data_IF_208272657493
#
_entry.id   IF_208272657493
#
_cell.length_a   1.000
_cell.length_b   1.000
_cell.length_c   1.000
_cell.angle_alpha   90.00
_cell.angle_beta   90.00
_cell.angle_gamma   90.00
#
_symmetry.space_group_name_H-M   'P 1'
#
loop_
_entity.id
_entity.type
_entity.pdbx_description
1 polymer ?
#
# COMPACT_ATOMS: atom_id res chain seq x y z
N UNK A 1 21.26 8.19 -14.66
CA UNK A 1 20.15 8.14 -14.66
C UNK A 1 19.42 9.00 -14.05
N UNK A 2 17.96 9.44 -14.26
CA UNK A 2 17.31 10.76 -14.02
C UNK A 2 16.66 10.10 -12.68
N UNK A 3 17.02 10.76 -11.44
CA UNK A 3 16.32 10.76 -10.07
C UNK A 3 14.99 10.84 -10.51
N UNK A 4 14.46 10.12 -10.90
CA UNK A 4 12.68 10.32 -10.35
C UNK A 4 12.34 10.51 -9.22
N UNK A 5 12.30 11.74 -8.17
CA UNK A 5 12.31 11.58 -6.95
C UNK A 5 10.74 11.80 -6.45
N UNK A 6 9.78 11.81 -7.74
CA UNK A 6 8.14 11.54 -7.05
C UNK A 6 7.99 10.93 -8.52
N UNK A 7 7.14 9.93 -8.38
CA UNK A 7 6.23 9.79 -9.85
C UNK A 7 4.54 9.28 -9.02
N UNK A 8 4.05 10.22 -10.04
CA UNK A 8 2.53 10.15 -9.77
C UNK A 8 1.67 8.77 -10.82
N UNK A 9 1.36 7.87 -10.41
CA UNK A 9 0.81 7.33 -11.48
C UNK A 9 -0.76 6.66 -11.35
N UNK A 10 -1.56 7.28 -12.36
CA UNK A 10 -2.85 6.85 -12.37
C UNK A 10 -3.09 5.35 -12.96
N UNK A 11 -3.26 4.48 -12.40
CA UNK A 11 -3.26 2.83 -12.60
C UNK A 11 -4.68 2.68 -13.44
N UNK A 12 -4.84 2.82 -14.90
CA UNK A 12 -6.45 1.70 -14.93
C UNK A 12 -5.86 0.90 -15.85
N UNK A 13 -4.79 0.03 -16.38
CA UNK A 13 -4.28 -1.46 -16.80
C UNK A 13 -2.47 -1.64 -16.79
N UNK A 14 -2.18 -2.65 -16.38
CA UNK A 14 -1.19 -3.07 -16.33
C UNK A 14 -0.44 -2.99 -16.22
N UNK A 15 -0.33 -2.91 -14.88
CA UNK A 15 1.15 -2.58 -13.24
C UNK A 15 1.84 -3.30 -13.19
N UNK A 16 2.49 -4.27 -14.40
CA UNK A 16 3.76 -5.14 -14.16
C UNK A 16 4.63 -4.26 -14.70
N UNK A 17 4.73 -3.49 -16.29
CA UNK A 17 5.70 -2.85 -17.10
C UNK A 17 6.07 -1.49 -16.15
N UNK A 18 5.20 -0.87 -15.42
CA UNK A 18 5.44 0.48 -14.47
C UNK A 18 6.46 0.14 -13.74
N UNK A 19 5.70 -0.68 -12.29
CA UNK A 19 6.77 -1.07 -11.48
C UNK A 19 8.13 -1.53 -11.68
N UNK A 20 8.34 -2.33 -12.69
CA UNK A 20 9.71 -2.70 -13.61
C UNK A 20 10.50 -1.43 -13.42
N UNK A 21 9.98 -0.27 -14.29
CA UNK A 21 10.57 1.19 -14.38
C UNK A 21 10.88 1.74 -13.28
N UNK A 22 10.09 1.42 -12.37
CA UNK A 22 10.18 2.54 -11.39
C UNK A 22 11.11 2.14 -10.02
N UNK A 23 11.35 0.66 -9.93
CA UNK A 23 12.06 0.05 -9.22
C UNK A 23 13.30 0.87 -8.08
N UNK A 24 13.85 1.95 -8.87
CA UNK A 24 15.06 2.51 -8.41
C UNK A 24 14.48 3.48 -7.22
N UNK A 25 13.09 4.20 -7.32
CA UNK A 25 12.63 5.03 -6.73
C UNK A 25 12.67 5.21 -5.40
N UNK A 26 12.78 6.21 -4.39
CA UNK A 26 12.70 6.30 -3.47
C UNK A 26 11.76 7.08 -2.84
N UNK A 27 11.07 7.78 -3.42
CA UNK A 27 9.66 8.27 -2.58
C UNK A 27 8.38 7.86 -3.88
N UNK A 28 7.27 7.16 -3.90
CA UNK A 28 6.21 6.87 -4.80
C UNK A 28 4.88 7.18 -4.28
N UNK A 29 4.05 7.84 -4.54
CA UNK A 29 2.74 8.25 -4.63
C UNK A 29 1.81 7.93 -5.86
N UNK A 30 1.16 6.72 -5.52
CA UNK A 30 0.25 6.03 -6.56
C UNK A 30 -1.08 6.71 -6.41
N UNK A 31 -1.93 6.91 -7.21
CA UNK A 31 -3.61 6.71 -7.46
C UNK A 31 -3.98 5.71 -7.98
N UNK A 32 -4.68 4.77 -7.67
CA UNK A 32 -5.16 3.58 -7.89
C UNK A 32 -6.71 3.21 -7.52
N UNK A 33 -7.63 3.08 -8.91
CA UNK A 33 -8.50 3.25 -8.86
C UNK A 33 -9.21 1.71 -10.02
N UNK A 34 -10.13 1.39 -9.90
CA UNK A 34 -10.74 0.23 -10.35
C UNK A 34 -12.41 0.28 -10.65
N UNK A 35 -12.97 -0.04 -11.73
CA UNK A 35 -14.35 0.47 -12.19
C UNK A 35 -14.64 -0.82 -11.70
N UNK A 36 -13.69 -2.37 -11.30
CA UNK A 36 -14.28 -3.85 -11.40
C UNK A 36 -13.59 -4.03 -10.35
N UNK A 37 -14.63 -4.53 -8.90
CA UNK A 37 -13.71 -5.00 -7.79
C UNK A 37 -13.67 -6.21 -7.90
N UNK A 38 -12.94 -6.87 -8.51
CA UNK A 38 -12.45 -8.17 -8.87
C UNK A 38 -10.96 -8.54 -8.32
N UNK A 39 -10.98 -9.49 -7.55
CA UNK A 39 -9.74 -9.49 -6.84
C UNK A 39 -8.48 -10.06 -7.76
N UNK A 40 -9.36 -10.71 -8.76
CA UNK A 40 -7.94 -11.39 -9.54
C UNK A 40 -7.27 -10.20 -10.35
N UNK A 41 -7.23 -9.02 -10.11
CA UNK A 41 -6.52 -8.32 -11.39
C UNK A 41 -5.53 -7.66 -10.62
N UNK A 42 -4.99 -7.70 -9.36
CA UNK A 42 -3.37 -7.58 -8.68
C UNK A 42 -2.91 -8.08 -8.26
N UNK A 43 -2.08 -9.08 -8.63
CA UNK A 43 -0.97 -9.72 -8.98
C UNK A 43 -0.22 -9.12 -9.46
N UNK A 44 0.97 -9.17 -8.33
CA UNK A 44 2.31 -8.66 -8.88
C UNK A 44 3.18 -10.21 -9.17
N UNK A 45 3.70 -10.05 -9.96
CA UNK A 45 4.72 -11.03 -10.89
C UNK A 45 5.48 -11.22 -9.29
N UNK A 46 6.30 -12.30 -9.21
CA UNK A 46 7.41 -12.82 -8.71
C UNK A 46 8.70 -12.10 -9.23
N UNK A 47 9.46 -10.91 -8.44
CA UNK A 47 10.10 -10.12 -9.41
C UNK A 47 10.38 -8.57 -9.56
N UNK A 48 9.06 -8.11 -9.16
CA UNK A 48 9.25 -6.74 -8.63
C UNK A 48 9.65 -6.39 -6.93
N UNK A 49 10.82 -5.81 -7.58
CA UNK A 49 11.82 -4.92 -5.72
C UNK A 49 11.56 -3.72 -5.58
N UNK A 50 10.95 -3.02 -4.91
CA UNK A 50 11.04 -1.52 -4.66
C UNK A 50 12.77 -1.42 -3.44
N UNK A 51 14.10 -1.84 -3.81
CA UNK A 51 14.59 -1.80 -2.60
C UNK A 51 15.30 -0.41 -2.44
N UNK A 52 14.72 0.39 -2.94
CA UNK A 52 15.45 1.78 -2.39
C UNK A 52 13.98 3.13 -1.83
N UNK A 53 12.93 1.75 -1.78
CA UNK A 53 11.74 2.97 -1.75
C UNK A 53 11.95 3.31 0.16
N UNK A 54 11.53 4.76 0.15
CA UNK A 54 11.53 5.16 1.38
C UNK A 54 10.01 5.61 1.98
N UNK A 55 9.33 6.31 0.96
CA UNK A 55 8.37 6.55 1.12
C UNK A 55 7.25 6.64 0.14
N UNK A 56 6.23 5.97 0.73
CA UNK A 56 4.96 5.40 0.11
C UNK A 56 3.89 5.88 0.34
N UNK A 57 3.29 7.00 -0.76
CA UNK A 57 1.67 7.90 -0.39
C UNK A 57 0.83 6.83 -1.49
N UNK A 58 -0.20 6.60 -0.85
CA UNK A 58 -1.31 5.77 -1.60
C UNK A 58 -2.52 6.31 -1.81
N UNK A 59 -3.58 6.33 -2.92
CA UNK A 59 -4.49 6.70 -2.47
C UNK A 59 -5.46 5.98 -3.41
N UNK A 60 -6.25 4.81 -2.68
CA UNK A 60 -6.96 3.66 -3.31
C UNK A 60 -8.29 3.98 -3.33
N UNK A 61 -8.84 3.25 -4.72
CA UNK A 61 -10.78 3.13 -4.35
C UNK A 61 -10.78 1.81 -5.46
N UNK A 62 -11.08 1.05 -4.10
CA UNK A 62 -11.45 -0.33 -4.95
C UNK A 62 -11.92 -1.59 -3.77
N UNK A 63 -12.26 -2.69 -3.86
CA UNK A 63 -11.96 -3.92 -2.79
C UNK A 63 -10.96 -4.17 -2.76
N UNK A 64 -10.29 -4.97 -1.93
CA UNK A 64 -9.10 -6.16 -1.69
C UNK A 64 -7.86 -5.34 -1.91
N UNK A 65 -8.03 -3.94 -2.05
CA UNK A 65 -6.66 -3.27 -1.79
C UNK A 65 -5.51 -3.61 -0.44
N UNK A 66 -6.44 -4.07 0.46
CA UNK A 66 -5.16 -4.82 1.43
C UNK A 66 -3.98 -5.44 1.40
N UNK A 67 -4.28 -6.37 -0.30
CA UNK A 67 -3.44 -7.32 -0.80
C UNK A 67 -2.59 -6.59 -1.73
N UNK A 68 -3.29 -5.59 -2.52
CA UNK A 68 -2.12 -4.54 -3.05
C UNK A 68 -0.91 -4.02 -2.24
N UNK A 69 -1.43 -3.93 -0.96
CA UNK A 69 -0.37 -2.90 0.05
C UNK A 69 0.45 -4.10 0.53
N UNK A 70 0.36 -5.14 0.89
CA UNK A 70 0.71 -6.16 1.59
C UNK A 70 2.10 -6.65 0.52
N UNK A 71 1.12 -6.68 -1.10
CA UNK A 71 2.67 -6.85 -1.81
C UNK A 71 3.82 -6.02 -1.75
N UNK A 72 2.92 -5.01 -2.18
CA UNK A 72 3.75 -3.68 -1.97
C UNK A 72 5.41 -3.48 -0.48
N UNK A 73 4.70 -3.78 0.70
CA UNK A 73 5.18 -3.93 2.00
C UNK A 73 6.27 -4.80 1.72
N UNK A 74 5.96 -5.67 1.23
CA UNK A 74 6.89 -7.31 1.28
C UNK A 74 7.88 -6.99 0.23
N UNK A 75 7.31 -5.95 -0.74
CA UNK A 75 8.87 -5.62 -1.70
C UNK A 75 9.64 -4.59 -1.66
N UNK A 76 9.12 -3.67 -0.54
CA UNK A 76 9.83 -2.42 -0.02
C UNK A 76 10.52 -2.94 1.25
N UNK A 77 11.75 -3.61 1.59
CA UNK A 77 12.06 -3.56 2.98
C UNK A 77 12.76 -2.49 3.37
N UNK A 78 13.06 -1.43 2.61
CA UNK A 78 13.36 -0.11 3.25
C UNK A 78 12.54 1.18 3.20
N UNK A 79 11.10 0.70 3.50
CA UNK A 79 9.85 1.57 3.84
C UNK A 79 10.46 2.25 4.70
N UNK A 80 10.20 3.84 5.19
CA UNK A 80 10.50 4.39 6.39
C UNK A 80 8.65 4.73 6.86
N UNK A 81 8.17 5.56 5.56
CA UNK A 81 6.71 5.91 5.51
C UNK A 81 5.64 5.73 4.60
N UNK A 82 4.72 5.38 5.05
CA UNK A 82 3.38 4.87 4.55
C UNK A 82 2.41 5.82 5.04
N UNK A 83 1.85 6.44 4.03
CA UNK A 83 0.47 7.34 4.25
C UNK A 83 -0.30 6.36 2.93
N UNK A 84 -2.02 6.74 3.54
CA UNK A 84 -2.35 6.26 2.80
C UNK A 84 -4.15 6.91 3.05
N UNK A 85 -4.57 6.55 1.85
CA UNK A 85 -6.11 7.08 1.91
C UNK A 85 -6.67 6.10 1.24
N UNK A 86 -8.18 5.51 1.78
CA UNK A 86 -8.75 4.73 1.22
C UNK A 86 -10.39 5.21 0.46
N UNK A 87 -10.37 5.99 -0.48
CA UNK A 87 -11.72 5.90 -1.16
C UNK A 87 -12.64 4.83 -1.37
N UNK A 88 -13.47 4.91 -0.46
CA UNK A 88 -14.33 4.15 -0.76
C UNK A 88 -15.90 4.41 -0.89
N UNK A 89 -16.39 5.03 -2.06
CA UNK A 89 -17.93 5.47 -1.97
C UNK A 89 -18.88 4.58 -1.77
N UNK A 90 -18.99 3.67 -0.98
CA UNK A 90 -19.73 2.84 -0.85
C UNK A 90 -19.96 1.52 -1.81
N UNK A 91 -19.57 2.36 -2.66
CA UNK A 91 -19.33 0.55 -3.90
C UNK A 91 -18.69 -0.51 -3.33
N UNK A 92 -17.47 0.02 -2.88
CA UNK A 92 -16.52 -0.91 -2.65
C UNK A 92 -16.78 -1.63 -1.05
N UNK A 93 -17.39 -3.14 -0.93
CA UNK A 93 -18.01 -3.48 0.38
C UNK A 93 -17.27 -4.65 0.56
N UNK A 94 -16.72 -5.86 -0.36
CA UNK A 94 -16.53 -6.93 -0.60
C UNK A 94 -15.10 -6.88 -0.13
N UNK A 95 -14.78 -7.87 0.97
CA UNK A 95 -13.59 -8.27 2.36
C UNK A 95 -13.71 -9.60 2.32
N UNK A 96 -12.68 -9.79 1.78
CA UNK A 96 -12.44 -11.43 2.47
C UNK A 96 -11.07 -11.31 3.02
N UNK A 97 -11.09 -11.89 4.40
CA UNK A 97 -10.12 -11.90 5.00
C UNK A 97 -8.39 -12.52 4.72
N UNK A 98 -7.73 -11.44 4.69
CA UNK A 98 -6.52 -11.91 3.90
C UNK A 98 -5.34 -12.70 4.94
N UNK A 99 -5.06 -13.85 4.89
CA UNK A 99 -3.98 -14.60 5.88
C UNK A 99 -2.55 -13.89 5.47
N UNK A 100 -2.14 -13.10 6.37
CA UNK A 100 -1.33 -12.65 6.30
C UNK A 100 0.03 -13.57 6.57
N UNK A 101 0.61 -14.36 6.12
CA UNK A 101 1.50 -15.53 6.43
C UNK A 101 2.63 -15.56 6.93
N UNK A 102 3.23 -14.06 6.57
CA UNK A 102 4.61 -13.75 6.90
C UNK A 102 4.55 -12.14 6.80
N UNK A 103 5.33 -11.64 7.86
CA UNK A 103 5.56 -10.56 7.89
C UNK A 103 6.45 -9.81 7.42
N UNK A 104 6.23 -8.85 6.86
CA UNK A 104 6.95 -8.11 5.52
C UNK A 104 7.90 -7.28 6.31
N UNK A 105 9.22 -7.34 5.80
CA UNK A 105 10.63 -6.88 6.56
C UNK A 105 10.54 -5.40 6.79
N UNK A 106 10.00 -4.26 5.96
CA UNK A 106 9.53 -3.41 6.43
C UNK A 106 9.05 -3.20 7.73
N UNK A 107 8.24 -3.32 7.91
CA UNK A 107 7.52 -3.66 9.43
C UNK A 107 8.18 -3.76 10.52
N UNK A 108 9.07 -4.64 10.45
CA UNK A 108 10.27 -4.90 11.76
C UNK A 108 11.26 -4.08 11.54
N UNK A 109 11.44 -3.57 10.35
CA UNK A 109 13.26 -3.41 10.33
C UNK A 109 12.99 -1.74 10.30
N UNK A 110 12.56 -1.13 9.16
CA UNK A 110 12.06 0.64 8.86
C UNK A 110 11.32 0.68 8.63
N UNK A 111 9.71 0.58 9.14
CA UNK A 111 8.94 1.73 9.08
C UNK A 111 8.70 2.17 10.37
N UNK A 112 9.13 3.64 9.65
CA UNK A 112 8.51 4.86 11.07
C UNK A 112 7.82 5.84 11.27
N UNK A 113 7.12 5.57 10.29
CA UNK A 113 5.33 6.43 10.09
C UNK A 113 4.62 5.64 9.22
N UNK A 114 3.53 5.89 10.04
CA UNK A 114 2.00 5.12 9.20
C UNK A 114 1.09 6.05 9.48
N UNK A 115 0.48 6.60 8.12
CA UNK A 115 -0.90 7.52 8.50
C UNK A 115 -1.86 6.86 7.63
N UNK A 116 -3.21 7.01 8.01
CA UNK A 116 -4.10 6.35 7.65
C UNK A 116 -5.62 7.37 7.36
N UNK A 117 -5.53 8.23 6.34
CA UNK A 117 -6.66 9.18 6.34
C UNK A 117 -7.55 8.75 5.47
N UNK A 118 -9.17 8.81 5.78
CA UNK A 118 -10.65 8.70 5.41
C UNK A 118 -10.81 7.73 6.11
N UNK A 119 -10.11 7.07 7.54
CA UNK A 119 -10.65 5.58 8.01
C UNK A 119 -12.00 5.71 7.97
N UNK A 120 -12.71 5.04 7.78
CA UNK A 120 -14.05 4.32 8.24
C UNK A 120 -14.62 3.63 9.19
N UNK A 121 -13.56 2.36 9.76
CA UNK A 121 -13.24 1.50 10.05
C UNK A 121 -14.31 0.28 9.46
N UNK A 122 -13.86 0.24 8.04
CA UNK A 122 -14.44 -1.34 7.28
C UNK A 122 -13.27 -2.75 8.03
N UNK A 123 -14.16 -3.23 8.00
CA UNK A 123 -13.66 -5.03 8.37
C UNK A 123 -12.02 -4.67 7.72
N UNK A 124 -11.94 -4.44 6.17
CA UNK A 124 -10.50 -4.49 5.36
C UNK A 124 -9.37 -3.70 6.27
N UNK A 125 -10.06 -2.49 6.78
CA UNK A 125 -9.36 -0.98 7.72
C UNK A 125 -8.86 -1.56 8.63
N UNK A 126 -9.62 -2.38 9.64
CA UNK A 126 -9.08 -2.59 10.60
C UNK A 126 -8.50 -3.71 10.72
N UNK A 127 -8.71 -4.88 10.07
CA UNK A 127 -7.47 -5.77 9.93
C UNK A 127 -6.31 -5.50 9.36
N UNK A 128 -6.38 -4.61 8.80
CA UNK A 128 -4.63 -3.60 7.76
C UNK A 128 -4.42 -3.20 9.12
N UNK A 129 -4.66 -1.57 9.78
CA UNK A 129 -4.42 -1.30 10.31
C UNK A 129 -3.71 -2.15 11.99
N UNK A 130 -4.75 -3.24 12.18
CA UNK A 130 -4.30 -4.27 13.55
C UNK A 130 -2.81 -4.73 13.36
N UNK A 131 -3.02 -5.08 11.73
CA UNK A 131 -1.68 -6.02 11.23
C UNK A 131 -0.69 -5.00 11.60
N UNK A 132 -0.49 -3.96 10.90
CA UNK A 132 0.48 -2.61 11.11
C UNK A 132 0.69 -2.50 11.96
N UNK A 133 0.20 -2.31 13.57
CA UNK A 133 -0.01 -1.95 14.26
C UNK A 133 0.90 -3.16 15.27
N UNK A 134 0.41 -4.03 15.31
CA UNK A 134 0.97 -5.52 15.74
C UNK A 134 2.42 -6.13 15.09
N UNK A 135 2.93 -5.23 14.44
CA UNK A 135 3.99 -5.70 13.29
C UNK A 135 5.02 -4.72 13.21
N UNK A 136 4.64 -3.63 13.16
CA UNK A 136 5.71 -2.06 12.69
C UNK A 136 6.51 -2.14 14.38
N UNK A 137 7.38 -2.76 14.27
CA UNK A 137 9.16 -2.67 15.58
C UNK A 137 9.33 -1.28 15.36
N UNK A 138 9.32 -0.23 14.81
CA UNK A 138 10.05 0.68 14.53
C UNK A 138 8.85 1.97 14.07
N UNK A 139 7.64 1.96 14.33
CA UNK A 139 6.70 2.78 14.36
C UNK A 139 7.45 4.24 15.04
N UNK A 140 7.39 4.89 15.34
CA UNK A 140 7.40 6.33 15.70
C UNK A 140 6.37 7.37 15.64
N UNK A 141 5.59 7.77 14.84
CA UNK A 141 4.92 7.95 14.21
C UNK A 141 3.56 7.23 13.76
N UNK A 142 2.00 7.24 14.22
CA UNK A 142 0.85 6.93 13.61
C UNK A 142 -0.06 7.77 13.85
N UNK A 143 -0.81 7.97 12.76
CA UNK A 143 -2.06 8.75 12.51
C UNK A 143 -3.12 8.24 12.01
N UNK A 144 -4.80 8.11 12.49
CA UNK A 144 -5.53 7.66 12.03
C UNK A 144 -6.32 8.49 11.75
N UNK A 145 -6.96 9.07 10.94
CA UNK A 145 -8.04 10.39 10.42
C UNK A 145 -9.36 9.95 10.10
N UNK A 146 -10.30 9.89 10.63
CA UNK A 146 -11.61 9.80 9.96
C UNK A 146 -11.98 10.84 8.84
N UNK A 147 -12.82 10.25 7.65
CA UNK A 147 -13.35 11.06 6.79
C UNK A 147 -13.66 12.35 7.04
N UNK A 148 -13.16 13.93 6.64
CA UNK A 148 -13.66 14.75 6.48
C UNK A 148 -15.05 15.46 6.39
#
# INVERSE_FOLDING_TARGET
>A
MPKVEEADIILEKHMEKLFESITSVKSLSLLVGTNSGEESQFKFHDGIFFNQLEHLKLCISFDYWSKLLFQLLQNSPKLRVLKLYVDCDGRFNKYKSVSWSSVPECLLESLETFEFAGYSGRPEERDFVSFIIKNARRLKSSSITPPA
#
